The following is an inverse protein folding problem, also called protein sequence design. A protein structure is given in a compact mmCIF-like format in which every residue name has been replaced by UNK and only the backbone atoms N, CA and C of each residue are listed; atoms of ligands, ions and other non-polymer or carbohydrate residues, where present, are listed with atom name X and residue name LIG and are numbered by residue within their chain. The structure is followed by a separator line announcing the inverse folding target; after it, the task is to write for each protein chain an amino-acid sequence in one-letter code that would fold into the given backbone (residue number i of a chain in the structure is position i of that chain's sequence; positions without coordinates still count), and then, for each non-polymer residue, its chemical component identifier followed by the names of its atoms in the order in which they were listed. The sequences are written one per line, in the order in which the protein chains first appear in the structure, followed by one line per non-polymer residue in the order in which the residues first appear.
data_IF_859336760416
#
_entry.id   IF_859336760416
#
_cell.length_a   1.000
_cell.length_b   1.000
_cell.length_c   1.000
_cell.angle_alpha   90.00
_cell.angle_beta   90.00
_cell.angle_gamma   90.00
#
_symmetry.space_group_name_H-M   'P 1'
#
loop_
_entity.id
_entity.type
_entity.pdbx_description
1 polymer ?
#
# COMPACT_ATOMS: atom_id res chain seq x y z
N UNK A 1 -6.60 -0.61 -13.27
CA UNK A 1 -5.79 -1.36 -12.44
C UNK A 1 -4.57 0.04 -12.04
N UNK A 2 -5.09 0.88 -11.12
CA UNK A 2 -4.01 1.61 -10.86
C UNK A 2 -4.69 2.97 -9.40
N UNK A 3 -5.44 2.24 -8.92
CA UNK A 3 -6.34 2.77 -7.74
C UNK A 3 -5.23 3.04 -6.16
N UNK A 4 -3.92 2.46 -6.43
CA UNK A 4 -3.08 2.97 -5.32
C UNK A 4 -1.91 3.55 -5.50
N UNK A 5 -1.69 4.48 -6.65
CA UNK A 5 -0.84 4.94 -7.40
C UNK A 5 -0.27 6.01 -6.21
N UNK A 6 -1.56 6.37 -5.60
CA UNK A 6 -0.58 7.92 -4.54
C UNK A 6 0.14 6.83 -3.06
N UNK A 7 -0.72 6.14 -2.66
CA UNK A 7 -0.06 5.38 -1.98
C UNK A 7 1.45 5.32 -2.12
N UNK A 8 1.90 4.35 -3.04
CA UNK A 8 3.09 4.07 -3.72
C UNK A 8 3.94 6.03 -3.61
N UNK A 9 3.28 6.35 -4.02
CA UNK A 9 4.42 7.96 -4.21
C UNK A 9 4.63 8.44 -2.77
N UNK A 10 3.36 8.29 -2.08
CA UNK A 10 3.88 8.78 -0.44
C UNK A 10 5.09 7.58 0.02
N UNK A 11 4.38 6.63 -0.08
CA UNK A 11 5.10 5.76 0.22
C UNK A 11 6.78 5.85 0.30
N UNK A 12 6.81 5.98 -1.61
CA UNK A 12 8.68 6.10 -1.93
C UNK A 12 8.74 7.19 -1.52
N UNK A 13 8.44 8.41 -1.16
CA UNK A 13 9.12 9.74 -0.58
C UNK A 13 9.02 9.70 0.66
N UNK A 14 8.29 8.87 1.83
CA UNK A 14 8.72 8.98 2.92
C UNK A 14 9.91 7.60 3.55
N UNK A 15 9.76 6.76 2.37
CA UNK A 15 10.53 5.79 3.35
C UNK A 15 11.82 6.11 2.37
N UNK A 16 12.07 6.29 0.88
CA UNK A 16 13.23 6.45 0.46
C UNK A 16 13.60 7.61 0.18
N UNK A 17 12.49 8.88 0.35
CA UNK A 17 12.73 10.12 -0.04
C UNK A 17 12.76 10.12 -1.66
N UNK A 18 11.96 9.60 -2.44
CA UNK A 18 11.58 9.29 -3.71
C UNK A 18 10.44 9.93 -4.33
N UNK A 19 10.81 11.48 -4.80
CA UNK A 19 9.52 12.38 -5.67
C UNK A 19 9.42 11.64 -7.02
N UNK A 20 8.68 10.78 -6.98
CA UNK A 20 8.05 10.45 -8.63
C UNK A 20 7.63 12.03 -9.21
N UNK A 21 7.12 12.72 -9.29
CA UNK A 21 7.43 14.16 -9.25
C UNK A 21 8.15 14.62 -10.44
N UNK A 22 9.63 14.20 -9.77
CA UNK A 22 10.72 14.92 -10.56
C UNK A 22 11.00 14.00 -11.60
N UNK A 23 10.90 14.43 -13.05
CA UNK A 23 10.79 14.15 -14.33
C UNK A 23 12.04 13.66 -14.49
N UNK A 24 13.43 14.29 -14.47
CA UNK A 24 14.79 14.10 -14.24
C UNK A 24 15.19 12.41 -13.88
N UNK A 25 14.68 12.69 -12.87
CA UNK A 25 14.49 10.95 -11.86
C UNK A 25 14.69 9.95 -12.80
N UNK A 26 13.17 10.47 -12.67
CA UNK A 26 12.62 8.62 -13.88
C UNK A 26 13.42 8.80 -14.96
N UNK A 27 13.64 9.78 -15.71
CA UNK A 27 14.25 10.03 -17.21
C UNK A 27 16.37 9.13 -16.75
N UNK A 28 16.76 9.14 -15.42
CA UNK A 28 17.49 8.84 -15.42
C UNK A 28 17.35 7.54 -14.72
N UNK A 29 17.42 7.10 -14.69
CA UNK A 29 16.51 5.15 -13.53
C UNK A 29 16.12 4.64 -14.29
N UNK A 30 15.96 3.23 -14.44
CA UNK A 30 15.37 2.25 -15.02
C UNK A 30 14.11 2.06 -14.38
N UNK A 31 12.96 1.48 -15.59
CA UNK A 31 11.86 0.83 -14.87
C UNK A 31 12.03 0.18 -13.66
N UNK A 32 13.11 -0.88 -13.88
CA UNK A 32 13.39 -1.97 -12.77
C UNK A 32 13.79 -1.61 -12.01
N UNK A 33 14.90 -0.40 -11.87
CA UNK A 33 14.94 0.18 -10.40
C UNK A 33 13.86 0.68 -9.51
N UNK A 34 12.37 1.38 -10.61
CA UNK A 34 11.22 1.67 -9.79
C UNK A 34 10.28 0.66 -9.21
N UNK A 35 10.26 -0.65 -10.58
CA UNK A 35 9.62 -1.85 -10.07
C UNK A 35 10.03 -2.09 -8.85
N UNK A 36 11.33 -2.39 -8.79
CA UNK A 36 11.89 -3.26 -7.07
C UNK A 36 11.78 -2.49 -6.05
N UNK A 37 11.65 -1.33 -5.69
CA UNK A 37 11.43 -0.66 -4.63
C UNK A 37 9.82 -0.76 -4.69
N UNK A 38 8.72 -0.28 -5.42
CA UNK A 38 7.71 -0.81 -5.47
C UNK A 38 7.01 -2.37 -4.69
N UNK A 39 7.77 -3.16 -5.13
CA UNK A 39 8.08 -4.70 -4.94
C UNK A 39 8.34 -4.92 -2.74
N UNK A 40 9.35 -3.82 -2.70
CA UNK A 40 10.00 -3.53 -1.31
C UNK A 40 9.14 -2.98 -0.60
N UNK A 41 8.13 -2.02 -1.23
CA UNK A 41 7.14 -2.00 -0.48
C UNK A 41 5.85 -2.77 0.14
N UNK A 42 5.85 -3.57 -0.79
CA UNK A 42 4.67 -4.93 -0.58
C UNK A 42 5.27 -5.59 0.44
N UNK A 43 6.46 -5.85 0.64
CA UNK A 43 7.71 -6.79 1.77
C UNK A 43 7.27 -6.13 3.31
N UNK A 44 7.48 -4.48 2.86
CA UNK A 44 7.65 -3.62 4.30
C UNK A 44 6.05 -3.61 4.84
N UNK A 45 6.29 -2.93 6.25
CA UNK A 45 5.39 -2.22 7.03
C UNK A 45 4.81 -0.77 6.17
N UNK A 46 3.99 -1.10 5.22
CA UNK A 46 3.46 0.50 4.49
C UNK A 46 2.21 0.64 4.15
N UNK A 47 1.97 1.73 3.89
CA UNK A 47 0.06 1.62 3.44
C UNK A 47 -0.05 0.80 2.35
N UNK A 48 0.57 1.16 1.15
CA UNK A 48 0.28 -0.11 0.13
C UNK A 48 0.36 -1.25 0.59
N UNK A 49 1.03 -2.11 1.39
CA UNK A 49 0.71 -3.18 2.24
C UNK A 49 -0.46 -3.50 2.70
N UNK A 50 -0.91 -2.59 3.32
CA UNK A 50 -1.92 -2.28 4.59
C UNK A 50 -3.49 -2.65 3.65
N UNK A 51 -3.17 -1.61 2.57
CA UNK A 51 -4.04 -1.45 1.60
C UNK A 51 -4.54 -3.06 0.87
N UNK A 52 -3.75 -3.62 0.46
CA UNK A 52 -3.72 -4.53 -0.38
C UNK A 52 -3.53 -5.96 0.53
N UNK A 53 -3.50 -5.46 1.94
CA UNK A 53 -3.64 -7.16 2.72
C UNK A 53 -5.02 -6.67 3.70
N UNK A 54 -6.08 -6.65 3.73
CA UNK A 54 -6.91 -6.24 4.69
C UNK A 54 -6.87 -7.11 5.59
N UNK A 55 -6.99 -6.66 6.91
CA UNK A 55 -7.31 -8.02 7.75
C UNK A 55 -8.69 -8.41 7.73
N UNK A 56 -8.14 -9.66 7.56
CA UNK A 56 -9.15 -11.11 7.55
C UNK A 56 -10.69 -10.83 8.18
N UNK A 57 -11.31 -10.28 8.25
CA UNK A 57 -12.55 -9.98 8.83
C UNK A 57 -12.63 -10.87 9.46
N UNK A 58 -12.89 -11.37 11.32
CA UNK A 58 -12.74 -11.99 12.12
C UNK A 58 -14.37 -12.23 11.87
N UNK A 59 -15.31 -13.35 12.31
CA UNK A 59 -16.24 -13.66 11.86
C UNK A 59 -17.00 -12.79 12.54
N UNK A 60 -18.01 -11.97 12.63
CA UNK A 60 -18.71 -10.78 13.21
C UNK A 60 -19.30 -12.60 13.98
N UNK A 61 -19.22 -11.94 15.20
CA UNK A 61 -20.09 -12.68 17.13
C UNK A 61 -20.77 -12.72 16.04
N UNK A 62 -21.95 -13.37 16.08
CA UNK A 62 -23.06 -13.71 15.56
C UNK A 62 -23.74 -13.93 17.36
N UNK A 63 -23.52 -12.57 17.82
CA UNK A 63 -24.43 -12.56 19.23
C UNK A 63 -26.00 -13.02 19.06
N UNK A 64 -26.11 -13.58 19.68
CA UNK A 64 -27.83 -14.83 19.77
C UNK A 64 -28.41 -13.78 20.07
N UNK A 65 -29.90 -14.17 19.46
CA UNK A 65 -30.71 -14.06 20.14
C UNK A 65 -31.12 -13.78 21.93
N UNK A 66 -31.64 -12.84 22.43
CA UNK A 66 -32.63 -12.64 23.47
C UNK A 66 -33.52 -11.60 23.25
N UNK A 67 -34.85 -12.37 23.54
CA UNK A 67 -36.16 -11.91 23.40
C UNK A 67 -35.95 -11.80 24.51
N UNK A 68 -36.87 -10.20 24.71
CA UNK A 68 -37.23 -9.45 26.24
C UNK A 68 -38.70 -9.33 25.85
N UNK A 69 -39.31 -10.33 27.30
CA UNK A 69 -40.90 -10.26 27.22
C UNK A 69 -41.18 -8.91 27.55
#
# INVERSE_FOLDING_TARGET
MLGHWPLIEADLHEIYGVDLSDRALLRARSWRWLRVRILALLSAESRLARALTPPSAAPASSGGTTVRR
#
